data_IF_296664866535
#
_entry.id   IF_296664866535
#
_cell.length_a   1.000
_cell.length_b   1.000
_cell.length_c   1.000
_cell.angle_alpha   90.00
_cell.angle_beta   90.00
_cell.angle_gamma   90.00
#
_symmetry.space_group_name_H-M   'P 1'
#
loop_
_entity.id
_entity.type
_entity.pdbx_description
1 polymer ?
#
# COMPACT_ATOMS: atom_id res chain seq x y z
N UNK A 1 0.50 3.65 -29.38
CA UNK A 1 -0.58 4.53 -29.24
C UNK A 1 -1.70 4.79 -30.49
N UNK A 2 -1.62 4.55 -31.93
CA UNK A 2 -2.60 4.58 -32.44
C UNK A 2 -3.92 3.63 -32.80
N UNK A 3 -3.30 2.52 -32.42
CA UNK A 3 -4.79 1.18 -32.51
C UNK A 3 -5.13 1.51 -30.90
N UNK A 4 -4.17 1.34 -29.82
CA UNK A 4 -5.15 1.72 -28.55
C UNK A 4 -6.50 2.98 -28.53
N UNK A 5 -5.63 3.68 -29.02
CA UNK A 5 -7.08 5.23 -29.72
C UNK A 5 -8.00 4.66 -30.63
N UNK A 6 -7.72 3.25 -31.56
CA UNK A 6 -8.69 3.35 -31.87
C UNK A 6 -9.72 2.01 -31.75
N UNK A 7 -9.16 1.46 -30.74
CA UNK A 7 -10.00 0.52 -30.26
C UNK A 7 -10.70 1.11 -28.99
N UNK A 8 -10.28 2.31 -28.59
CA UNK A 8 -11.35 3.23 -27.15
C UNK A 8 -11.94 3.93 -28.36
N UNK A 9 -12.16 3.72 -29.73
CA UNK A 9 -12.60 4.88 -30.71
C UNK A 9 -13.94 3.71 -31.07
N UNK A 10 -13.92 2.39 -31.16
CA UNK A 10 -14.71 1.19 -31.22
C UNK A 10 -15.69 0.91 -30.44
N UNK A 11 -15.25 1.78 -28.94
CA UNK A 11 -16.07 1.21 -27.75
C UNK A 11 -15.33 0.26 -27.17
N UNK A 12 -14.26 -0.21 -27.24
CA UNK A 12 -13.45 -1.15 -26.11
C UNK A 12 -13.72 -0.87 -24.86
N UNK A 13 -14.29 -1.92 -23.68
CA UNK A 13 -13.86 -1.12 -22.30
C UNK A 13 -12.81 -1.93 -22.07
N UNK A 14 -11.60 -0.70 -21.61
CA UNK A 14 -10.60 -0.98 -21.34
C UNK A 14 -10.33 -1.72 -19.54
N UNK A 15 -11.87 -1.58 -18.71
CA UNK A 15 -12.11 -2.50 -17.33
C UNK A 15 -12.79 -3.70 -18.04
N UNK A 16 -12.63 -4.37 -19.34
CA UNK A 16 -13.09 -5.73 -19.10
C UNK A 16 -11.75 -6.77 -18.97
N UNK A 17 -12.21 -7.56 -18.28
CA UNK A 17 -10.91 -8.42 -17.45
C UNK A 17 -11.43 -9.79 -18.91
N UNK A 18 -9.54 -10.22 -19.47
CA UNK A 18 -9.82 -10.85 -20.59
C UNK A 18 -9.38 -12.69 -19.73
N UNK A 19 -9.91 -13.35 -20.64
CA UNK A 19 -9.26 -14.90 -20.65
C UNK A 19 -7.77 -15.08 -21.17
N UNK A 20 -7.00 -15.11 -19.85
CA UNK A 20 -6.08 -15.03 -20.42
C UNK A 20 -5.41 -16.41 -21.12
N UNK A 21 -6.67 -17.52 -20.77
CA UNK A 21 -6.10 -19.22 -21.50
C UNK A 21 -7.40 -19.68 -21.85
N UNK A 22 -7.83 -20.57 -22.76
CA UNK A 22 -8.80 -20.95 -23.81
C UNK A 22 -9.23 -21.90 -22.58
N UNK A 23 -8.46 -22.82 -21.60
CA UNK A 23 -8.66 -23.82 -21.59
C UNK A 23 -8.89 -23.94 -19.44
N UNK A 24 -8.70 -22.40 -19.40
CA UNK A 24 -8.53 -22.51 -17.99
C UNK A 24 -9.85 -22.09 -17.58
N UNK A 25 -10.48 -22.99 -16.29
CA UNK A 25 -11.65 -22.68 -15.45
C UNK A 25 -11.52 -21.04 -14.62
N UNK A 26 -12.57 -20.49 -14.99
CA UNK A 26 -12.43 -19.25 -14.52
C UNK A 26 -11.88 -18.81 -12.80
N UNK A 27 -11.46 -18.62 -12.54
CA UNK A 27 -10.20 -17.75 -11.22
C UNK A 27 -10.94 -16.31 -11.24
N UNK A 28 -11.62 -15.68 -11.07
CA UNK A 28 -12.24 -14.29 -11.23
C UNK A 28 -10.83 -13.78 -10.72
N UNK A 29 -10.09 -14.40 -9.57
CA UNK A 29 -8.70 -13.51 -8.77
C UNK A 29 -7.42 -13.51 -9.99
N UNK A 30 -7.56 -14.08 -10.81
CA UNK A 30 -6.25 -13.41 -11.83
C UNK A 30 -6.64 -13.12 -13.15
N UNK A 31 -7.77 -12.55 -13.26
CA UNK A 31 -8.15 -12.15 -14.23
C UNK A 31 -7.36 -10.79 -14.42
N UNK A 32 -6.90 -10.23 -15.26
CA UNK A 32 -6.46 -8.73 -15.84
C UNK A 32 -6.62 -8.04 -16.88
N UNK A 33 -7.40 -6.95 -16.45
CA UNK A 33 -8.10 -5.89 -16.99
C UNK A 33 -6.56 -5.69 -17.96
N UNK A 34 -7.00 -4.71 -19.82
CA UNK A 34 -5.99 -3.92 -20.42
C UNK A 34 -5.49 -2.95 -19.27
N UNK A 35 -6.21 -2.12 -18.56
CA UNK A 35 -5.44 -1.33 -17.46
C UNK A 35 -4.50 -1.66 -16.50
N UNK A 36 -4.92 -3.14 -15.89
CA UNK A 36 -3.59 -3.87 -14.94
C UNK A 36 -2.47 -4.19 -15.82
N UNK A 37 -2.53 -5.14 -17.69
CA UNK A 37 -1.62 -4.83 -18.10
C UNK A 37 -0.41 -3.82 -18.47
N UNK A 38 -1.54 -3.07 -18.59
CA UNK A 38 -0.51 -1.69 -19.06
C UNK A 38 -0.03 -0.59 -17.80
N UNK A 39 -0.73 -1.02 -16.47
CA UNK A 39 -0.20 -0.83 -15.28
C UNK A 39 1.28 -1.60 -15.39
N UNK A 40 1.09 -2.89 -15.05
CA UNK A 40 2.11 -3.76 -14.83
C UNK A 40 3.20 -3.89 -15.58
N UNK A 41 3.04 -3.51 -16.78
CA UNK A 41 4.59 -3.42 -17.80
C UNK A 41 5.12 -2.13 -17.97
N UNK A 42 4.23 -1.13 -17.43
CA UNK A 42 4.97 0.15 -16.66
C UNK A 42 4.22 1.27 -18.43
N UNK A 43 3.32 0.65 -19.26
CA UNK A 43 2.99 1.67 -19.72
C UNK A 43 1.99 2.38 -19.66
N UNK A 44 2.49 3.55 -18.66
CA UNK A 44 2.26 4.63 -17.87
C UNK A 44 1.49 5.91 -18.92
N UNK A 45 2.19 5.81 -20.07
CA UNK A 45 1.37 6.55 -21.17
C UNK A 45 0.37 6.58 -21.96
N UNK A 46 -0.46 5.32 -21.89
CA UNK A 46 -1.59 4.62 -21.74
C UNK A 46 -2.62 5.46 -21.63
N UNK A 47 -2.44 5.96 -19.94
CA UNK A 47 -3.39 6.97 -18.82
C UNK A 47 -3.22 8.27 -18.93
N UNK A 48 -2.37 8.84 -20.25
CA UNK A 48 -2.28 10.06 -20.11
C UNK A 48 -3.11 10.19 -22.07
N UNK A 49 -3.97 9.17 -22.55
CA UNK A 49 -4.66 9.33 -23.81
C UNK A 49 -5.96 10.17 -23.32
N UNK A 50 -6.50 11.12 -24.09
CA UNK A 50 -7.52 11.77 -23.69
C UNK A 50 -8.91 11.37 -24.49
N UNK A 51 -8.54 10.11 -24.68
CA UNK A 51 -9.98 9.25 -25.08
C UNK A 51 -9.99 8.20 -23.59
N UNK A 52 -9.11 7.94 -23.20
CA UNK A 52 -9.10 6.70 -21.77
C UNK A 52 -9.82 8.06 -20.84
N UNK A 53 -11.32 7.63 -20.29
CA UNK A 53 -11.64 8.52 -19.15
C UNK A 53 -11.97 7.32 -17.94
N UNK A 54 -11.64 7.37 -17.20
CA UNK A 54 -11.41 6.83 -16.35
C UNK A 54 -12.04 7.00 -15.16
N UNK A 55 -13.00 6.13 -14.57
CA UNK A 55 -13.97 6.16 -13.66
C UNK A 55 -13.57 5.85 -12.21
N UNK A 56 -13.02 7.10 -11.32
CA UNK A 56 -12.50 6.80 -10.10
C UNK A 56 -13.29 5.78 -8.80
N UNK A 57 -14.26 5.70 -9.23
CA UNK A 57 -15.26 4.59 -8.51
C UNK A 57 -15.31 3.25 -8.86
N UNK A 58 -14.69 2.90 -10.27
CA UNK A 58 -14.26 1.82 -10.67
C UNK A 58 -13.24 0.43 -9.93
N UNK A 59 -13.92 -0.55 -9.26
CA UNK A 59 -13.31 -1.20 -8.80
C UNK A 59 -11.93 -1.83 -9.38
N UNK A 60 -11.72 -2.16 -10.21
CA UNK A 60 -10.83 -2.57 -11.18
C UNK A 60 -9.59 -1.41 -11.42
N UNK A 61 -9.77 -0.39 -11.36
CA UNK A 61 -8.78 0.34 -10.78
C UNK A 61 -7.69 0.04 -9.99
N UNK A 62 -8.08 -0.48 -8.93
CA UNK A 62 -7.61 -0.91 -7.27
C UNK A 62 -6.19 -1.62 -8.00
N UNK A 63 -6.73 -2.53 -8.59
CA UNK A 63 -4.98 -3.52 -9.35
C UNK A 63 -4.43 -3.04 -10.10
N UNK A 64 -5.05 -1.92 -11.16
CA UNK A 64 -4.41 -1.07 -11.86
C UNK A 64 -3.29 -0.17 -11.08
N UNK A 65 -4.01 0.87 -9.99
CA UNK A 65 -3.11 1.44 -8.74
C UNK A 65 -2.34 0.56 -8.03
N UNK A 66 -2.25 -1.05 -7.46
CA UNK A 66 -1.60 -1.96 -7.47
C UNK A 66 -0.29 -1.76 -8.04
N UNK A 67 -0.37 -2.15 -9.33
CA UNK A 67 0.59 -2.00 -10.28
C UNK A 67 1.38 -1.40 -10.66
N UNK A 68 0.77 0.30 -10.43
CA UNK A 68 1.36 0.90 -10.61
C UNK A 68 2.37 1.78 -9.47
N UNK A 69 2.52 0.75 -8.38
CA UNK A 69 3.52 1.11 -7.43
C UNK A 69 4.89 1.18 -7.27
N UNK A 70 5.47 1.68 -8.80
CA UNK A 70 6.81 1.63 -9.00
C UNK A 70 7.33 2.76 -9.98
N UNK A 71 8.29 2.94 -10.28
CA UNK A 71 9.15 3.54 -10.89
C UNK A 71 8.14 4.29 -11.84
N UNK A 72 8.22 5.51 -11.96
CA UNK A 72 7.01 5.97 -13.56
C UNK A 72 6.00 6.01 -13.12
N UNK A 73 4.95 4.85 -12.43
CA UNK A 73 3.87 5.06 -12.04
C UNK A 73 2.94 5.95 -10.88
N UNK A 74 3.87 6.42 -9.93
CA UNK A 74 3.23 7.29 -8.89
C UNK A 74 2.37 8.39 -9.38
N UNK A 75 2.94 9.17 -10.31
CA UNK A 75 1.74 10.40 -11.05
C UNK A 75 0.62 9.40 -11.06
N UNK A 76 0.18 8.41 -11.77
CA UNK A 76 -0.71 7.71 -12.15
C UNK A 76 -1.34 7.54 -11.14
N UNK A 77 -0.65 7.35 -10.58
CA UNK A 77 -1.19 6.83 -8.45
C UNK A 77 -2.03 7.88 -7.74
N UNK A 78 -1.17 9.28 -7.95
CA UNK A 78 -1.43 10.16 -7.38
C UNK A 78 -2.41 10.95 -7.85
N UNK A 79 -3.20 10.92 -9.49
CA UNK A 79 -3.98 11.26 -10.39
C UNK A 79 -5.46 10.50 -9.93
N UNK A 80 -5.16 9.39 -9.81
CA UNK A 80 -5.64 8.39 -9.16
C UNK A 80 -6.61 8.24 -7.68
N UNK A 81 -6.16 8.50 -6.81
CA UNK A 81 -6.42 9.04 -5.28
C UNK A 81 -6.64 10.89 -5.40
N UNK A 82 -6.04 11.24 -6.16
CA UNK A 82 -7.35 12.92 -6.41
C UNK A 82 -8.58 12.72 -6.91
N UNK A 83 -8.31 12.01 -7.49
CA UNK A 83 -9.44 11.63 -8.36
C UNK A 83 -10.89 11.16 -7.77
N UNK A 84 -10.74 10.00 -6.31
CA UNK A 84 -11.18 10.05 -5.55
C UNK A 84 -11.87 8.55 -5.28
N UNK A 85 -10.35 7.87 -5.90
CA UNK A 85 -10.35 6.24 -5.80
C UNK A 85 -10.84 5.97 -4.71
N UNK A 86 -11.00 4.96 -4.49
CA UNK A 86 -11.67 4.29 -2.84
C UNK A 86 -10.28 3.66 -2.36
N UNK A 87 -9.45 3.98 -1.40
CA UNK A 87 -7.97 3.83 -1.06
C UNK A 87 -8.17 2.45 -0.18
N UNK A 88 -9.02 2.41 0.65
CA UNK A 88 -9.17 1.25 1.94
C UNK A 88 -10.32 0.75 1.41
N UNK A 89 -9.69 -0.66 0.66
CA UNK A 89 -10.89 -1.92 0.20
C UNK A 89 -11.18 -3.08 1.14
N UNK A 90 -10.56 -2.90 2.24
CA UNK A 90 -11.05 -3.70 3.12
C UNK A 90 -12.11 -3.78 4.16
N UNK A 91 -12.39 -4.78 4.49
CA UNK A 91 -13.65 -4.55 5.96
C UNK A 91 -13.49 -4.09 6.91
N UNK A 92 -12.14 -3.80 7.58
CA UNK A 92 -12.15 -3.35 8.59
C UNK A 92 -10.91 -1.61 8.33
N UNK A 93 -11.12 -1.38 7.42
CA UNK A 93 -11.27 -0.01 6.58
C UNK A 93 -9.02 -0.39 6.32
N UNK A 94 -8.58 -1.21 5.97
CA UNK A 94 -7.39 -1.12 5.80
C UNK A 94 -7.02 -1.51 4.42
N UNK A 95 -5.90 -1.02 3.47
CA UNK A 95 -5.89 -0.70 2.57
C UNK A 95 -4.48 -2.37 1.75
N UNK A 96 -5.35 -2.74 0.89
CA UNK A 96 -4.30 -4.19 0.61
C UNK A 96 -3.99 -3.74 -0.30
N UNK A 97 -3.39 -2.73 -1.24
CA UNK A 97 -1.81 -2.09 -1.87
C UNK A 97 -0.74 -2.22 -0.79
N UNK A 98 -1.26 -1.69 0.32
CA UNK A 98 -0.31 -1.46 1.61
C UNK A 98 0.26 -2.44 2.05
N UNK A 99 -0.77 -3.46 2.31
CA UNK A 99 -0.33 -4.63 3.01
C UNK A 99 0.88 -5.61 1.76
N UNK A 100 0.42 -5.85 0.84
CA UNK A 100 0.77 -6.76 -0.46
C UNK A 100 2.15 -5.81 -0.52
N UNK A 101 2.16 -4.05 -0.45
CA UNK A 101 3.80 -3.56 -0.70
C UNK A 101 4.79 -4.14 0.24
N UNK A 102 4.23 -4.30 1.71
CA UNK A 102 5.08 -4.18 2.67
C UNK A 102 5.21 -5.91 2.70
N UNK A 103 4.27 -6.61 2.10
CA UNK A 103 4.84 -8.37 2.17
C UNK A 103 5.68 -8.33 1.38
N UNK A 104 5.59 -7.44 -0.10
CA UNK A 104 6.62 -7.77 -0.99
C UNK A 104 7.90 -7.15 -0.85
N UNK A 105 8.23 -6.46 0.10
CA UNK A 105 9.71 -5.61 0.70
C UNK A 105 10.90 -6.94 0.53
N UNK A 106 10.50 -8.02 1.03
CA UNK A 106 11.67 -9.14 0.82
C UNK A 106 10.97 -10.38 -0.11
N UNK A 107 10.41 -9.92 -0.72
CA UNK A 107 10.11 -11.12 -2.41
C UNK A 107 10.98 -11.24 -3.42
N UNK A 108 11.35 -10.11 -3.70
CA UNK A 108 12.47 -9.65 -4.40
C UNK A 108 13.60 -10.63 -4.28
N UNK A 109 13.65 -10.87 -2.84
CA UNK A 109 15.21 -11.51 -2.26
C UNK A 109 14.92 -13.39 -2.44
N UNK A 110 13.72 -13.69 -2.90
CA UNK A 110 13.16 -15.01 -3.09
C UNK A 110 13.18 -15.58 -3.85
N UNK A 111 13.26 -14.56 -5.24
CA UNK A 111 13.00 -14.97 -6.89
C UNK A 111 13.94 -14.55 -7.97
N UNK A 112 15.02 -14.57 -7.04
CA UNK A 112 16.69 -14.06 -7.33
C UNK A 112 17.30 -15.45 -7.98
N UNK A 113 17.06 -16.26 -9.20
CA UNK A 113 17.97 -17.52 -9.37
C UNK A 113 19.40 -17.54 -9.17
N UNK A 114 19.68 -16.60 -9.14
CA UNK A 114 21.38 -16.24 -9.04
C UNK A 114 21.91 -16.18 -7.32
N UNK A 115 20.72 -16.53 -6.28
CA UNK A 115 21.43 -15.93 -4.91
C UNK A 115 21.81 -16.74 -4.07
N UNK A 116 22.33 -17.96 -5.08
CA UNK A 116 22.95 -19.43 -4.33
C UNK A 116 24.48 -18.78 -4.19
N UNK A 117 24.76 -18.15 -5.05
CA UNK A 117 26.25 -17.42 -4.15
C UNK A 117 26.43 -16.23 -4.40
N UNK A 118 25.60 -15.11 -3.84
CA UNK A 118 26.73 -13.53 -3.38
C UNK A 118 25.79 -13.44 -1.85
N UNK A 119 26.36 -13.18 -1.09
CA UNK A 119 26.17 -12.06 -0.18
C UNK A 119 25.06 -12.06 1.46
N UNK A 120 25.36 -12.20 2.36
CA UNK A 120 24.55 -12.41 3.83
C UNK A 120 24.18 -10.91 4.41
N UNK A 121 24.07 -10.53 2.91
CA UNK A 121 23.99 -8.43 3.52
C UNK A 121 22.09 -8.48 3.05
N UNK A 122 21.58 -7.87 3.99
CA UNK A 122 20.31 -7.32 4.13
C UNK A 122 19.86 -6.59 2.66
N UNK A 123 18.65 -7.34 2.11
CA UNK A 123 18.30 -6.69 0.65
C UNK A 123 18.27 -5.15 0.66
N UNK A 124 18.72 -4.27 0.23
CA UNK A 124 18.32 -2.61 -0.37
C UNK A 124 18.39 -2.70 -1.83
N UNK A 125 17.47 -3.13 -2.42
CA UNK A 125 16.91 -2.88 -4.01
C UNK A 125 16.27 -1.91 -4.80
N UNK A 126 16.57 -1.40 -5.38
CA UNK A 126 15.22 -0.22 -6.20
C UNK A 126 14.07 -0.28 -6.29
N UNK A 127 13.82 -1.37 -6.23
CA UNK A 127 12.37 -1.96 -6.26
C UNK A 127 11.47 -1.71 -4.76
N UNK A 128 12.82 -2.28 -3.79
CA UNK A 128 12.61 -2.35 -2.38
C UNK A 128 12.08 -0.62 -1.91
N UNK A 129 12.61 0.08 -2.66
CA UNK A 129 12.77 1.57 -2.08
C UNK A 129 11.81 2.39 -2.59
N UNK A 130 11.29 1.65 -4.22
CA UNK A 130 10.29 1.89 -4.64
C UNK A 130 8.61 1.91 -4.01
N UNK A 131 8.44 0.55 -3.03
CA UNK A 131 7.40 0.00 -2.23
C UNK A 131 7.26 0.87 -1.25
N UNK A 132 8.48 1.58 -0.59
CA UNK A 132 8.16 2.60 0.69
C UNK A 132 8.37 3.94 -0.20
N UNK A 133 8.10 4.16 -1.00
CA UNK A 133 7.86 5.49 -2.01
C UNK A 133 6.14 5.06 -1.77
N UNK A 134 5.78 3.93 -2.67
CA UNK A 134 4.35 3.66 -2.90
C UNK A 134 3.53 3.97 -0.84
N UNK A 135 4.26 3.45 0.16
CA UNK A 135 3.50 3.26 0.72
C UNK A 135 3.63 4.75 1.55
N UNK A 136 4.37 5.59 1.50
CA UNK A 136 4.72 7.01 1.79
C UNK A 136 3.32 7.35 0.81
N UNK A 137 3.42 7.64 -0.04
CA UNK A 137 2.47 8.05 -0.72
C UNK A 137 1.09 7.52 -0.76
N UNK A 138 0.44 6.46 -0.43
CA UNK A 138 -0.91 5.55 0.15
C UNK A 138 -0.92 6.62 1.22
N UNK A 139 -0.39 6.23 2.31
CA UNK A 139 -0.58 6.49 3.42
C UNK A 139 -1.02 8.24 3.79
N UNK A 140 -0.14 9.29 2.90
CA UNK A 140 -0.72 10.66 2.83
C UNK A 140 -1.75 11.22 2.40
N UNK A 141 -2.35 9.91 1.09
CA UNK A 141 -3.66 9.74 1.13
C UNK A 141 -4.55 9.50 1.59
N UNK A 142 -4.27 8.76 2.83
CA UNK A 142 -4.89 8.11 3.79
C UNK A 142 -5.17 7.18 4.23
N UNK A 143 -4.27 5.92 3.40
CA UNK A 143 -4.42 4.18 3.35
C UNK A 143 -4.15 4.18 4.51
N UNK A 144 -4.79 2.52 5.01
CA UNK A 144 -4.14 2.61 6.04
C UNK A 144 -3.59 0.78 6.01
N UNK A 145 -3.07 0.46 6.92
CA UNK A 145 -2.47 -0.63 7.28
C UNK A 145 -2.91 -0.92 8.68
N UNK A 146 -3.97 -2.12 8.19
CA UNK A 146 -4.84 -2.78 9.40
C UNK A 146 -4.54 -4.21 8.94
N UNK A 147 -3.57 -4.69 9.83
CA UNK A 147 -3.74 -6.62 9.44
C UNK A 147 -5.18 -7.06 9.93
N UNK A 148 -5.38 -8.05 9.49
CA UNK A 148 -6.85 -8.86 9.55
C UNK A 148 -6.18 -9.89 10.53
N UNK A 149 -4.74 -10.67 11.01
CA UNK A 149 -4.68 -11.30 11.76
C UNK A 149 -3.15 -11.35 11.94
N UNK A 150 -2.83 -11.97 12.93
CA UNK A 150 -1.11 -12.38 13.26
C UNK A 150 -0.46 -12.86 12.35
N UNK A 151 -1.08 -13.45 11.15
CA UNK A 151 -0.46 -14.09 10.00
C UNK A 151 0.26 -12.99 9.16
N UNK A 152 -1.02 -11.90 8.53
CA UNK A 152 -0.29 -11.02 7.97
C UNK A 152 0.89 -10.35 8.59
N UNK A 153 0.68 -9.72 9.97
CA UNK A 153 2.00 -9.31 10.83
C UNK A 153 2.98 -10.44 10.73
N UNK A 154 2.51 -11.39 10.36
CA UNK A 154 3.89 -12.32 10.51
C UNK A 154 5.00 -12.18 9.29
N UNK A 155 4.27 -12.36 8.35
CA UNK A 155 4.27 -12.18 6.99
C UNK A 155 4.86 -10.48 6.83
N UNK A 156 4.70 -9.51 7.19
CA UNK A 156 5.21 -8.27 7.44
C UNK A 156 6.21 -7.81 7.53
N UNK A 157 6.99 -9.00 9.57
CA UNK A 157 7.74 -8.97 9.86
C UNK A 157 9.00 -9.79 9.22
N UNK A 158 8.58 -11.15 8.79
CA UNK A 158 9.24 -11.72 7.78
C UNK A 158 9.98 -11.11 6.41
N UNK A 159 9.57 -9.63 6.25
CA UNK A 159 9.84 -9.21 4.70
C UNK A 159 10.49 -7.96 5.68
N UNK A 160 10.25 -7.55 6.69
CA UNK A 160 10.97 -6.27 7.03
C UNK A 160 12.43 -7.08 7.44
N UNK A 161 12.23 -8.30 8.53
CA UNK A 161 13.97 -8.50 8.96
C UNK A 161 14.64 -9.25 7.62
N UNK A 162 14.24 -8.88 6.47
CA UNK A 162 15.52 -9.72 5.33
C UNK A 162 16.02 -7.75 4.86
N UNK A 163 15.52 -7.10 4.90
CA UNK A 163 15.75 -5.63 4.70
C UNK A 163 16.69 -4.95 5.78
N UNK A 164 16.93 -4.05 5.86
CA UNK A 164 18.13 -2.54 6.34
C UNK A 164 17.01 -2.47 7.63
N UNK A 165 17.38 -2.35 8.67
CA UNK A 165 16.95 -1.72 9.93
C UNK A 165 15.79 -0.01 9.38
N UNK A 166 16.71 0.38 8.98
CA UNK A 166 16.26 1.78 7.90
C UNK A 166 14.97 1.72 7.51
N UNK A 167 14.54 0.41 6.96
CA UNK A 167 13.26 0.30 6.49
C UNK A 167 12.23 -0.07 7.32
N UNK A 168 12.51 -0.61 8.51
CA UNK A 168 11.22 -0.97 9.31
C UNK A 168 11.10 0.82 10.13
N UNK A 169 12.55 1.01 10.36
CA UNK A 169 12.11 2.63 11.24
C UNK A 169 11.07 3.50 9.68
N UNK A 170 11.54 3.71 9.16
CA UNK A 170 11.04 4.07 7.81
C UNK A 170 8.89 4.16 7.96
N UNK A 171 9.31 2.77 7.92
CA UNK A 171 7.97 2.12 7.68
C UNK A 171 7.11 2.85 8.44
N UNK A 172 7.24 2.58 9.88
CA UNK A 172 7.25 2.94 11.20
C UNK A 172 6.77 4.53 11.49
N UNK A 173 8.01 4.86 10.58
CA UNK A 173 7.28 6.62 10.86
C UNK A 173 6.05 7.06 9.62
N UNK A 174 6.54 6.31 8.16
CA UNK A 174 5.46 6.53 7.58
C UNK A 174 3.92 6.55 7.93
N UNK A 175 3.73 5.36 8.69
CA UNK A 175 2.48 4.91 9.74
C UNK A 175 2.08 5.61 10.27
N UNK A 176 3.06 6.11 11.44
CA UNK A 176 2.96 6.73 12.25
C UNK A 176 2.71 8.39 11.89
N UNK A 177 3.24 9.19 11.38
CA UNK A 177 2.92 10.53 10.90
C UNK A 177 1.29 10.78 10.31
N UNK A 178 1.17 9.71 9.52
CA UNK A 178 0.09 10.04 8.82
C UNK A 178 -1.18 8.85 9.44
N UNK A 179 -1.01 8.43 10.45
CA UNK A 179 -1.71 7.42 11.46
C UNK A 179 -2.82 6.21 10.95
N UNK A 180 -1.53 5.70 9.76
CA UNK A 180 -1.94 4.70 8.90
C UNK A 180 -2.03 3.30 9.49
N UNK A 181 -1.96 3.69 10.56
CA UNK A 181 -1.86 1.90 11.40
C UNK A 181 -2.26 2.09 13.05
N UNK A 182 -2.67 1.44 13.72
CA UNK A 182 -3.27 1.16 14.90
C UNK A 182 -1.91 1.59 15.85
N UNK A 183 -1.77 1.40 16.97
CA UNK A 183 -0.77 1.07 17.86
C UNK A 183 -0.01 -0.15 18.23
N UNK A 184 -1.45 -0.91 18.39
CA UNK A 184 -1.50 -2.45 19.01
C UNK A 184 -0.49 -3.21 17.95
N UNK A 185 -0.83 -2.86 16.42
CA UNK A 185 -0.15 -4.11 15.34
C UNK A 185 1.47 -3.28 15.11
N UNK A 186 1.27 -2.05 16.05
CA UNK A 186 2.96 -2.15 15.47
C UNK A 186 3.61 -2.24 16.52
N UNK A 187 2.89 -2.64 17.84
CA UNK A 187 3.41 -3.61 19.34
C UNK A 187 3.85 -4.60 18.86
N UNK A 188 2.45 -5.54 18.49
CA UNK A 188 2.39 -7.22 18.32
C UNK A 188 3.92 -6.68 16.59
N UNK A 189 3.99 -6.09 15.58
CA UNK A 189 5.12 -6.08 14.63
C UNK A 189 6.29 -6.30 15.00
N UNK A 190 6.76 -5.40 16.35
CA UNK A 190 8.18 -5.15 17.24
C UNK A 190 7.97 -6.36 18.66
N UNK A 191 7.28 -7.09 18.97
CA UNK A 191 6.74 -7.62 20.01
C UNK A 191 8.19 -8.77 20.23
N UNK A 192 8.59 -9.53 19.06
CA UNK A 192 10.02 -10.00 19.12
C UNK A 192 10.89 -10.14 19.01
N UNK A 193 11.87 -10.79 19.76
CA UNK A 193 13.59 -10.57 20.07
C UNK A 193 13.89 -10.46 18.79
N UNK A 194 13.69 -10.57 17.83
CA UNK A 194 14.72 -10.69 16.64
C UNK A 194 14.42 -9.44 15.53
N UNK A 195 13.01 -8.71 15.89
CA UNK A 195 12.64 -7.19 15.89
C UNK A 195 13.30 -6.49 16.54
N UNK A 196 13.14 -6.48 17.49
CA UNK A 196 13.56 -5.84 18.81
C UNK A 196 15.33 -5.85 18.82
N UNK A 197 16.42 -6.72 18.04
CA UNK A 197 17.49 -6.54 17.86
C UNK A 197 18.00 -6.08 16.32
N UNK A 198 16.75 -6.35 15.81
CA UNK A 198 17.00 -6.02 14.24
C UNK A 198 16.87 -4.19 14.23
N UNK A 199 15.77 -3.66 14.84
CA UNK A 199 16.05 -2.27 15.31
C UNK A 199 16.29 -1.90 16.25
N UNK A 200 17.43 -2.16 16.84
CA UNK A 200 18.39 -1.81 18.21
C UNK A 200 18.76 -0.50 18.15
N UNK A 201 19.90 -0.63 16.69
CA UNK A 201 20.63 0.77 16.94
C UNK A 201 19.42 2.04 16.63
N UNK A 202 18.58 1.97 16.06
CA UNK A 202 17.34 2.92 16.31
C UNK A 202 16.13 2.75 17.65
N UNK A 203 16.82 2.30 18.35
CA UNK A 203 15.58 2.19 19.90
C UNK A 203 15.18 3.73 20.33
N UNK A 204 15.98 4.58 20.11
CA UNK A 204 15.40 6.17 20.98
C UNK A 204 14.70 6.32 20.17
N UNK A 205 14.87 6.84 18.36
CA UNK A 205 13.99 7.20 17.54
C UNK A 205 12.65 6.31 17.62
N UNK A 206 12.54 5.33 17.49
CA UNK A 206 11.26 4.04 17.71
C UNK A 206 10.59 4.62 19.22
N UNK A 207 11.21 4.57 19.89
CA UNK A 207 10.38 5.09 21.05
C UNK A 207 10.43 6.32 21.59
N UNK A 208 10.67 7.47 20.45
CA UNK A 208 10.28 9.05 20.15
C UNK A 208 8.68 9.12 19.58
N UNK A 209 8.98 8.19 18.43
CA UNK A 209 7.79 7.46 17.89
C UNK A 209 6.59 7.25 18.42
N UNK A 210 6.88 5.97 19.05
CA UNK A 210 5.86 5.42 20.00
C UNK A 210 5.33 6.44 20.59
N UNK A 211 5.74 7.22 21.54
CA UNK A 211 5.50 8.18 22.97
C UNK A 211 4.56 9.61 21.93
N UNK A 212 5.26 9.64 20.72
CA UNK A 212 3.92 10.57 19.76
C UNK A 212 3.21 10.31 19.79
N UNK A 213 2.60 8.76 19.22
CA UNK A 213 1.00 8.44 19.20
C UNK A 213 0.58 8.63 20.84
N UNK A 214 0.75 8.14 21.84
CA UNK A 214 -0.11 8.38 22.84
C UNK A 214 -0.45 9.53 23.18
N UNK A 215 0.67 10.96 22.70
CA UNK A 215 -0.28 11.91 23.09
C UNK A 215 -1.13 12.39 21.99
N UNK A 216 -1.07 11.91 20.50
CA UNK A 216 -1.92 12.50 20.26
C UNK A 216 -3.17 11.83 20.18
N UNK A 217 -3.32 10.61 20.57
CA UNK A 217 -4.49 9.31 21.19
C UNK A 217 -5.54 10.70 21.99
N UNK A 218 -4.68 10.84 23.30
CA UNK A 218 -5.19 11.80 23.97
C UNK A 218 -5.96 12.85 23.99
N UNK A 219 -5.03 14.12 23.08
CA UNK A 219 -5.66 14.82 22.40
C UNK A 219 -6.94 14.81 21.70
N UNK A 220 -6.94 13.80 20.78
CA UNK A 220 -8.37 13.13 19.86
C UNK A 220 -9.58 12.40 20.28
N UNK A 221 -9.02 11.91 21.66
CA UNK A 221 -10.32 12.13 22.51
C UNK A 221 -10.90 12.87 23.53
N UNK A 222 -10.08 14.15 23.59
CA UNK A 222 -10.67 15.42 24.34
C UNK A 222 -11.32 15.92 23.36
N UNK A 223 -10.58 16.19 22.14
CA UNK A 223 -11.40 16.96 20.94
C UNK A 223 -12.58 16.41 20.35
N UNK A 224 -13.06 14.82 20.32
CA UNK A 224 -14.13 14.62 20.09
C UNK A 224 -15.32 14.56 21.81
N UNK A 225 -14.64 14.06 22.56
CA UNK A 225 -15.38 14.31 23.72
C UNK A 225 -15.97 15.95 24.23
N UNK A 226 -15.22 16.88 23.44
CA UNK A 226 -15.28 18.39 23.24
C UNK A 226 -17.01 18.46 22.33
N UNK A 227 -16.19 18.00 21.09
CA UNK A 227 -17.57 17.88 20.00
C UNK A 227 -19.02 17.10 20.56
N UNK A 228 -18.96 15.97 21.04
CA UNK A 228 -19.65 15.20 21.34
C UNK A 228 -20.71 16.04 22.36
N UNK A 229 -19.88 16.74 23.76
CA UNK A 229 -20.60 17.32 24.63
C UNK A 229 -20.91 18.67 24.12
N UNK A 230 -20.43 19.07 23.22
CA UNK A 230 -21.35 20.12 21.92
C UNK A 230 -22.73 19.90 20.97
N UNK A 231 -22.34 18.61 21.05
CA UNK A 231 -23.30 18.37 19.93
C UNK A 231 -24.44 17.99 20.86
N UNK A 232 -24.19 17.46 21.91
CA UNK A 232 -25.11 17.32 23.05
C UNK A 232 -26.02 19.00 23.67
N UNK A 233 -25.17 19.74 23.79
CA UNK A 233 -25.64 21.57 24.04
C UNK A 233 -26.69 21.94 22.85
N UNK A 234 -26.30 21.19 21.63
CA UNK A 234 -27.03 22.13 20.44
C UNK A 234 -28.82 21.22 20.07
N UNK A 235 -28.50 20.24 20.81
CA UNK A 235 -29.38 18.81 20.52
C UNK A 235 -30.34 18.84 21.79
N UNK A 236 -29.86 19.52 23.23
CA UNK A 236 -30.79 18.92 24.20
C UNK A 236 -32.34 19.67 24.11
N UNK A 237 -33.22 18.94 25.44
CA UNK A 237 -34.74 19.21 24.87
C UNK A 237 -35.23 20.26 24.61
#
# INVERSE_FOLDING_TARGET
>A
MKWISLLLAAGADPYSHGVYHFDSEQDAATSFSALDLAALHGHFEVFELKRLRLDPRHSALRSTMHYSCKEGGFGLVERLLQAGLEINDQENGGCTTIQSLVAGLGLAAQLSPWSSKQESGRFDTSESREKLKAIHLLAKYGARWAPKDIGEIKVARRSLLKMTSDYTVEFMWIIGKYKACSRDAILELLHTPSMRTHVGEHEPRIRELLAAWSRYSLRFSAQNKLRGDLAIMVNGP
#
